data_IF_421449850732
#
_entry.id   IF_421449850732
#
_cell.length_a   1.000
_cell.length_b   1.000
_cell.length_c   1.000
_cell.angle_alpha   90.00
_cell.angle_beta   90.00
_cell.angle_gamma   90.00
#
_symmetry.space_group_name_H-M   'P 1'
#
loop_
_entity.id
_entity.type
_entity.pdbx_description
1 polymer ?
#
# COMPACT_ATOMS: atom_id res chain seq x y z
N UNK A 1 30.65 -47.49 4.24
CA UNK A 1 29.18 -47.17 3.81
C UNK A 1 28.50 -46.96 4.85
N UNK A 2 28.83 -45.60 5.38
CA UNK A 2 28.48 -45.23 7.00
C UNK A 2 27.75 -43.79 6.52
N UNK A 3 28.09 -42.62 4.93
CA UNK A 3 27.24 -41.43 5.12
C UNK A 3 25.51 -41.27 4.71
N UNK A 4 25.49 -42.70 4.81
CA UNK A 4 23.75 -42.41 3.99
C UNK A 4 22.89 -41.68 4.62
N UNK A 5 23.04 -42.34 6.29
CA UNK A 5 22.04 -42.16 7.17
C UNK A 5 22.11 -40.24 7.70
N UNK A 6 23.31 -39.29 7.33
CA UNK A 6 23.28 -38.26 7.81
C UNK A 6 23.04 -36.98 6.77
N UNK A 7 23.38 -37.94 5.66
CA UNK A 7 22.35 -37.34 4.43
C UNK A 7 20.74 -36.94 4.81
N UNK A 8 20.09 -38.07 4.85
CA UNK A 8 18.76 -38.06 5.23
C UNK A 8 18.40 -37.11 6.45
N UNK A 9 19.10 -37.43 7.49
CA UNK A 9 18.71 -36.71 8.45
C UNK A 9 18.90 -34.97 8.57
N UNK A 10 19.69 -34.77 7.47
CA UNK A 10 20.23 -33.35 7.10
C UNK A 10 19.24 -32.61 6.23
N UNK A 11 18.72 -33.30 5.28
CA UNK A 11 17.66 -32.99 4.62
C UNK A 11 16.32 -32.77 5.61
N UNK A 12 15.99 -33.34 6.23
CA UNK A 12 15.01 -33.40 7.34
C UNK A 12 15.07 -31.96 8.14
N UNK A 13 16.26 -31.57 8.55
CA UNK A 13 16.59 -30.37 9.17
C UNK A 13 16.57 -29.27 8.62
N UNK A 14 16.93 -29.33 7.24
CA UNK A 14 16.72 -28.23 6.15
C UNK A 14 15.40 -27.72 5.61
N UNK A 15 14.57 -28.90 5.95
CA UNK A 15 13.28 -28.88 5.43
C UNK A 15 12.15 -28.39 6.41
N UNK A 16 12.09 -28.91 7.63
CA UNK A 16 11.75 -28.12 9.08
C UNK A 16 12.11 -26.50 9.56
N UNK A 17 13.82 -26.54 9.08
CA UNK A 17 14.02 -25.19 8.83
C UNK A 17 13.27 -24.35 8.14
N UNK A 18 13.24 -24.39 6.93
CA UNK A 18 12.43 -23.99 5.59
C UNK A 18 11.15 -23.68 5.90
N UNK A 19 10.40 -24.56 6.35
CA UNK A 19 8.87 -24.81 6.67
C UNK A 19 8.53 -23.91 7.57
N UNK A 20 9.39 -23.36 8.90
CA UNK A 20 9.43 -22.65 10.49
C UNK A 20 9.40 -21.12 9.54
N UNK A 21 11.09 -20.93 8.71
CA UNK A 21 11.16 -19.44 7.77
C UNK A 21 10.00 -19.29 7.22
N UNK A 22 9.58 -19.63 6.54
CA UNK A 22 8.27 -19.73 5.70
C UNK A 22 6.81 -18.91 6.20
N UNK A 23 6.50 -20.07 7.65
CA UNK A 23 6.12 -19.65 8.51
C UNK A 23 6.07 -18.07 9.47
N UNK A 24 7.49 -18.47 9.83
CA UNK A 24 7.39 -17.32 10.58
C UNK A 24 7.47 -16.10 9.89
N UNK A 25 7.77 -15.61 8.46
CA UNK A 25 7.76 -14.90 7.59
C UNK A 25 6.06 -14.50 7.09
N UNK A 26 5.19 -15.22 6.67
CA UNK A 26 3.69 -15.40 7.01
C UNK A 26 3.26 -14.41 8.09
N UNK A 27 3.85 -15.01 9.93
CA UNK A 27 3.12 -14.49 10.77
C UNK A 27 3.59 -13.30 11.01
N UNK A 28 5.23 -12.68 10.71
CA UNK A 28 5.61 -11.40 10.76
C UNK A 28 4.92 -10.68 9.89
N UNK A 29 4.64 -10.77 8.84
CA UNK A 29 3.70 -9.87 7.47
C UNK A 29 2.41 -9.59 8.13
N UNK A 30 1.39 -10.59 8.66
CA UNK A 30 0.19 -10.47 9.03
C UNK A 30 0.37 -9.95 10.52
N UNK A 31 1.17 -9.70 11.38
CA UNK A 31 1.37 -8.88 12.10
C UNK A 31 1.49 -7.58 12.17
N UNK A 32 2.48 -7.50 11.37
CA UNK A 32 3.30 -6.22 10.51
C UNK A 32 1.61 -4.91 10.24
N UNK A 33 0.89 -5.73 9.35
CA UNK A 33 -0.28 -5.47 8.39
C UNK A 33 -1.58 -5.22 9.46
N UNK A 34 -1.35 -5.97 10.74
CA UNK A 34 -2.69 -5.86 12.01
C UNK A 34 -2.13 -4.28 12.48
N UNK A 35 -0.73 -4.04 12.73
CA UNK A 35 -0.25 -2.75 13.53
C UNK A 35 -0.40 -1.30 12.41
N UNK A 36 -0.59 -1.78 11.45
CA UNK A 36 -0.56 -0.49 10.08
C UNK A 36 -2.12 -0.82 9.94
N UNK A 37 -2.78 -1.82 9.64
CA UNK A 37 -4.33 -1.29 9.40
C UNK A 37 -4.83 -0.73 10.74
N UNK A 38 -4.47 -1.18 11.91
CA UNK A 38 -4.97 -0.44 13.20
C UNK A 38 -4.70 0.83 13.79
N UNK A 39 -3.67 1.55 12.85
CA UNK A 39 -2.90 2.80 12.89
C UNK A 39 -2.04 3.20 13.55
N UNK A 40 -1.44 1.93 14.41
CA UNK A 40 -0.53 2.13 15.24
C UNK A 40 1.35 2.19 14.80
N UNK A 41 1.11 2.34 13.44
CA UNK A 41 2.46 2.83 12.77
C UNK A 41 1.84 2.92 11.37
N UNK A 42 2.34 4.32 11.07
CA UNK A 42 2.63 5.10 9.90
C UNK A 42 2.51 4.04 8.89
N UNK A 43 1.80 3.93 7.48
CA UNK A 43 1.68 3.35 6.25
C UNK A 43 3.37 4.07 5.58
N UNK A 44 4.13 3.02 5.42
CA UNK A 44 5.42 3.66 4.45
C UNK A 44 4.55 4.80 3.39
N UNK A 45 5.10 6.16 2.86
CA UNK A 45 4.55 6.94 2.58
C UNK A 45 5.09 6.74 1.31
N UNK A 46 4.69 5.93 0.16
CA UNK A 46 5.20 5.85 -1.33
C UNK A 46 4.45 6.99 -2.21
N UNK A 47 3.47 7.61 -1.46
CA UNK A 47 2.80 9.06 -2.45
C UNK A 47 2.62 9.79 -1.38
N UNK A 48 3.17 11.11 -1.57
CA UNK A 48 3.26 12.23 -1.05
C UNK A 48 2.72 13.30 -1.99
N UNK A 49 1.70 13.74 -1.26
CA UNK A 49 0.99 15.05 -2.06
C UNK A 49 1.80 16.51 -1.54
N UNK A 50 2.46 16.75 -2.05
CA UNK A 50 3.26 18.51 -1.81
C UNK A 50 1.90 18.93 -1.85
N UNK A 51 1.80 20.11 -1.34
CA UNK A 51 0.93 21.15 -1.12
C UNK A 51 1.83 22.06 -1.62
N UNK A 52 1.31 22.80 -2.76
CA UNK A 52 1.81 23.98 -3.19
C UNK A 52 2.39 24.80 -2.17
N UNK A 53 3.74 25.29 -2.24
CA UNK A 53 4.20 26.17 -1.40
C UNK A 53 3.85 27.15 -2.19
N UNK A 54 3.23 28.26 -1.20
CA UNK A 54 3.29 29.48 -1.48
C UNK A 54 3.89 30.01 -2.34
N UNK A 55 3.37 30.30 -3.63
CA UNK A 55 4.39 31.31 -4.78
C UNK A 55 3.63 32.94 -4.27
N UNK A 56 4.66 33.64 -4.03
CA UNK A 56 4.25 34.79 -3.71
C UNK A 56 3.65 35.47 -5.09
N UNK A 57 2.79 36.61 -5.27
CA UNK A 57 2.83 37.69 -6.31
C UNK A 57 2.72 37.15 -7.35
N UNK A 58 1.50 37.89 -8.42
CA UNK A 58 0.85 39.57 -8.15
C UNK A 58 -0.45 38.88 -9.19
N UNK A 59 -1.45 39.77 -8.87
CA UNK A 59 -2.57 39.96 -10.13
C UNK A 59 -2.87 40.45 -11.18
N UNK A 60 -3.40 39.62 -11.99
CA UNK A 60 -3.89 40.46 -13.27
C UNK A 60 -4.88 39.79 -13.88
N UNK A 61 -5.48 41.01 -14.03
CA UNK A 61 -7.32 40.90 -14.68
C UNK A 61 -7.15 41.00 -16.24
N UNK A 62 -8.31 40.32 -16.93
CA UNK A 62 -8.97 40.91 -18.18
C UNK A 62 -10.67 40.34 -17.99
N UNK A 63 -11.23 40.92 -18.56
CA UNK A 63 -12.22 40.74 -18.60
C UNK A 63 -12.50 40.50 -20.39
N UNK A 64 -13.65 40.04 -21.25
CA UNK A 64 -14.91 40.44 -21.02
C UNK A 64 -15.54 39.15 -22.21
N UNK A 65 -17.12 38.43 -21.66
CA UNK A 65 -17.36 37.63 -22.34
C UNK A 65 -18.66 37.46 -22.24
N UNK A 66 -19.08 38.70 -21.64
CA UNK A 66 -20.21 38.85 -21.03
C UNK A 66 -22.34 37.77 -22.19
N UNK A 67 -22.71 36.96 -21.94
CA UNK A 67 -24.10 36.63 -21.68
C UNK A 67 -24.88 35.46 -22.20
N UNK A 68 -23.72 34.39 -22.62
CA UNK A 68 -24.15 32.85 -22.43
C UNK A 68 -22.68 32.36 -21.45
N UNK A 69 -22.22 32.75 -21.15
CA UNK A 69 -21.08 32.31 -20.06
C UNK A 69 -21.81 32.07 -18.62
N UNK A 70 -22.85 33.13 -18.49
CA UNK A 70 -23.36 32.72 -17.11
C UNK A 70 -24.03 31.97 -16.86
N UNK A 71 -24.62 30.77 -17.53
CA UNK A 71 -25.28 29.31 -17.34
C UNK A 71 -23.90 28.73 -17.00
N UNK A 72 -23.46 28.66 -17.83
CA UNK A 72 -22.14 27.55 -17.89
C UNK A 72 -21.17 27.75 -16.58
N UNK A 73 -20.61 29.28 -16.27
CA UNK A 73 -19.80 29.54 -15.38
C UNK A 73 -20.81 29.71 -13.78
N UNK A 74 -21.75 29.28 -13.67
CA UNK A 74 -22.95 29.20 -12.91
C UNK A 74 -23.33 27.70 -12.45
N UNK A 75 -22.99 27.12 -13.28
CA UNK A 75 -22.80 25.45 -13.34
C UNK A 75 -21.55 24.95 -12.94
N UNK A 76 -20.67 25.91 -13.00
CA UNK A 76 -18.84 25.40 -13.29
C UNK A 76 -18.90 26.16 -11.78
N UNK A 77 -19.37 26.75 -11.21
CA UNK A 77 -19.28 27.14 -9.62
C UNK A 77 -20.37 26.45 -8.98
N UNK A 78 -21.20 26.05 -9.03
CA UNK A 78 -21.61 24.87 -8.46
C UNK A 78 -21.64 23.60 -8.16
N UNK A 79 -20.93 23.34 -9.09
CA UNK A 79 -19.59 22.09 -9.58
C UNK A 79 -18.50 22.04 -8.56
N UNK A 80 -18.34 23.38 -8.59
CA UNK A 80 -16.37 23.27 -8.75
C UNK A 80 -16.59 24.30 -7.25
N UNK A 81 -17.87 24.94 -6.66
CA UNK A 81 -17.41 25.25 -5.42
C UNK A 81 -18.42 25.03 -4.44
N UNK A 82 -19.89 24.33 -4.54
CA UNK A 82 -20.41 23.48 -3.76
C UNK A 82 -20.05 22.00 -3.76
N UNK A 83 -19.83 21.15 -4.95
CA UNK A 83 -19.77 20.19 -4.90
C UNK A 83 -18.21 19.47 -4.52
N UNK A 84 -17.51 20.38 -5.44
CA UNK A 84 -16.29 20.28 -5.21
C UNK A 84 -15.33 20.40 -3.87
N UNK A 85 -15.98 21.91 -2.97
CA UNK A 85 -15.63 21.82 -1.44
C UNK A 85 -15.93 20.73 -0.55
N UNK A 86 -17.28 20.42 -0.35
CA UNK A 86 -17.95 19.15 0.15
C UNK A 86 -16.84 17.52 -0.13
N UNK A 87 -16.83 17.95 -1.54
CA UNK A 87 -15.63 16.12 -1.52
C UNK A 87 -14.55 16.68 -1.11
N UNK A 88 -13.62 17.79 -0.96
CA UNK A 88 -12.57 18.05 -0.37
C UNK A 88 -12.39 18.31 1.12
N UNK A 89 -13.40 18.55 1.13
CA UNK A 89 -13.83 18.19 2.77
C UNK A 89 -14.02 16.83 3.35
N UNK A 90 -15.04 16.03 2.38
CA UNK A 90 -15.48 14.35 2.82
C UNK A 90 -14.39 13.46 2.05
N UNK A 91 -13.00 14.13 0.99
CA UNK A 91 -11.79 13.06 0.57
C UNK A 91 -10.90 14.66 0.56
N UNK A 92 -10.14 14.27 1.88
CA UNK A 92 -8.91 15.54 1.91
C UNK A 92 -8.04 14.80 0.53
N UNK A 93 -7.02 15.72 0.31
CA UNK A 93 -6.39 15.08 -0.83
C UNK A 93 -4.54 14.13 -0.27
N UNK A 94 -4.98 14.06 1.04
CA UNK A 94 -4.28 13.52 2.01
C UNK A 94 -4.46 11.95 2.17
N UNK A 95 -6.05 11.88 1.84
CA UNK A 95 -6.40 10.83 2.03
C UNK A 95 -6.39 9.79 0.81
N UNK A 96 -6.03 10.27 -0.60
CA UNK A 96 -5.99 9.71 -1.22
C UNK A 96 -4.33 9.12 -1.36
N UNK A 97 -3.33 9.86 -1.39
CA UNK A 97 -2.21 9.34 -0.83
C UNK A 97 -2.35 8.24 0.38
N UNK A 98 -2.91 8.36 1.17
CA UNK A 98 -3.09 7.04 2.87
C UNK A 98 -3.68 6.03 1.89
N UNK A 99 -4.46 5.82 1.02
CA UNK A 99 -5.61 4.94 0.47
C UNK A 99 -4.24 4.16 -0.52
N UNK A 100 -3.32 4.48 -1.34
CA UNK A 100 -2.64 4.08 -2.76
C UNK A 100 -1.31 3.19 -1.36
N UNK A 101 -0.87 4.49 -0.54
CA UNK A 101 0.49 3.72 0.52
C UNK A 101 -0.36 2.56 1.18
N UNK A 102 -1.82 2.32 1.30
CA UNK A 102 -2.15 1.24 2.14
C UNK A 102 -2.44 0.22 0.89
N UNK A 103 -2.24 0.45 -0.27
CA UNK A 103 -2.87 -0.81 -1.41
C UNK A 103 -0.90 -1.34 -1.66
N UNK A 104 -0.56 -0.44 -1.54
CA UNK A 104 0.95 -0.44 -1.75
C UNK A 104 1.58 -1.87 -1.17
N UNK A 105 1.27 -1.27 0.69
CA UNK A 105 0.99 -1.92 1.62
C UNK A 105 0.78 -3.42 1.21
N UNK A 106 -0.52 -3.27 1.30
CA UNK A 106 -0.96 -4.91 1.03
C UNK A 106 -1.29 -5.69 -0.13
N UNK A 107 -0.42 -5.34 -0.77
CA UNK A 107 0.20 -6.18 -2.44
C UNK A 107 1.45 -6.33 -1.98
N UNK A 108 2.58 -5.57 -0.94
CA UNK A 108 3.59 -5.94 -0.30
C UNK A 108 3.27 -7.24 0.87
N UNK A 109 2.62 -6.92 1.09
CA UNK A 109 1.98 -8.31 2.29
C UNK A 109 1.59 -9.31 1.51
N UNK A 110 0.62 -8.95 0.71
CA UNK A 110 0.68 -10.20 -0.39
C UNK A 110 1.60 -11.19 -1.08
N UNK A 111 2.50 -10.64 -1.60
CA UNK A 111 3.86 -11.08 -2.13
C UNK A 111 4.23 -11.91 -1.20
N UNK A 112 4.76 -11.46 0.45
CA UNK A 112 5.25 -11.97 1.42
C UNK A 112 4.94 -13.23 1.77
N UNK A 113 3.12 -13.14 2.31
CA UNK A 113 2.44 -14.46 2.12
C UNK A 113 2.74 -15.14 0.93
N UNK A 114 2.60 -15.37 -0.14
CA UNK A 114 3.09 -15.69 -1.38
C UNK A 114 4.04 -16.16 -1.54
N UNK A 115 5.49 -15.95 -1.35
CA UNK A 115 6.68 -16.51 -1.08
C UNK A 115 7.25 -17.15 -0.01
N UNK A 116 6.52 -16.74 1.48
CA UNK A 116 6.80 -17.51 2.79
C UNK A 116 6.12 -18.64 2.49
N UNK A 117 4.83 -18.85 1.75
CA UNK A 117 4.16 -19.86 1.36
C UNK A 117 4.80 -21.33 0.67
N UNK A 118 5.60 -20.26 -0.68
CA UNK A 118 6.17 -21.15 -1.17
C UNK A 118 8.11 -21.77 -0.49
N UNK A 119 8.21 -20.79 0.41
CA UNK A 119 9.60 -21.48 1.26
C UNK A 119 9.34 -22.23 1.86
N UNK A 120 7.80 -22.28 2.67
CA UNK A 120 7.40 -23.37 3.58
C UNK A 120 6.92 -24.43 2.73
N UNK A 121 6.69 -24.69 1.24
CA UNK A 121 6.35 -26.01 0.45
C UNK A 121 7.69 -26.59 0.33
N UNK A 122 8.09 -26.12 0.16
CA UNK A 122 9.71 -26.14 -0.58
C UNK A 122 10.25 -27.09 0.85
N UNK A 123 10.04 -26.36 2.02
CA UNK A 123 10.42 -27.15 3.21
C UNK A 123 9.51 -28.16 3.84
N UNK A 124 8.29 -28.62 3.38
CA UNK A 124 7.27 -29.57 3.59
C UNK A 124 7.70 -30.89 2.51
N UNK A 125 8.00 -30.40 1.05
CA UNK A 125 8.90 -31.37 0.42
C UNK A 125 9.90 -32.13 0.70
N UNK A 126 10.63 -31.40 1.10
CA UNK A 126 12.42 -31.95 1.59
C UNK A 126 12.24 -32.99 2.41
N UNK A 127 11.26 -32.41 3.62
CA UNK A 127 10.69 -33.39 4.63
C UNK A 127 10.30 -34.83 4.54
N UNK A 128 9.52 -34.94 3.35
CA UNK A 128 8.41 -35.97 2.73
C UNK A 128 9.39 -37.08 1.96
N UNK A 129 10.05 -36.26 0.86
CA UNK A 129 10.88 -36.49 -0.15
C UNK A 129 12.53 -37.51 0.44
#
# INVERSE_FOLDING_TARGET
MANFNLDVFSRKIIGWLLLFVGLAIIFWALFSSYNIFTGAKEVPTLFKTERPAAISSSPQQSASGAMEQDLQEQAQNIIQGQIGAQLKEMMPAEFISKIFNLIGWAIFVGFLVFAGGRVAGIGVKLITS
#
